data_IF_319594526181
#
_entry.id   IF_319594526181
#
_cell.length_a   1.000
_cell.length_b   1.000
_cell.length_c   1.000
_cell.angle_alpha   90.00
_cell.angle_beta   90.00
_cell.angle_gamma   90.00
#
_symmetry.space_group_name_H-M   'P 1'
#
loop_
_entity.id
_entity.type
_entity.pdbx_description
1 polymer ?
#
# COMPACT_ATOMS: atom_id res chain seq x y z
N UNK A 1 61.78 -20.73 -3.34
CA UNK A 1 60.77 -19.92 -3.75
C UNK A 1 59.67 -20.17 -4.02
N UNK A 2 58.39 -20.77 -3.79
CA UNK A 2 57.23 -20.86 -4.52
C UNK A 2 56.45 -19.21 -5.07
N UNK A 3 56.24 -19.14 -6.26
CA UNK A 3 54.88 -18.27 -6.13
C UNK A 3 54.42 -19.22 -7.15
N UNK A 4 53.20 -18.50 -5.90
CA UNK A 4 51.58 -18.87 -6.51
C UNK A 4 50.86 -17.49 -7.35
N UNK A 5 50.61 -17.40 -8.13
CA UNK A 5 49.57 -16.18 -9.11
C UNK A 5 48.68 -17.08 -10.09
N UNK A 6 47.47 -16.84 -10.20
CA UNK A 6 46.36 -16.92 -10.55
C UNK A 6 45.64 -18.51 -10.35
N UNK A 7 44.36 -18.31 -9.55
CA UNK A 7 43.29 -19.08 -9.39
C UNK A 7 42.14 -18.30 -10.72
N UNK A 8 42.16 -19.05 -11.59
CA UNK A 8 40.37 -18.63 -12.11
C UNK A 8 39.84 -20.20 -11.75
N UNK A 9 38.59 -19.97 -11.25
CA UNK A 9 37.97 -20.75 -10.14
C UNK A 9 37.36 -22.25 -10.35
N UNK A 10 38.16 -22.87 -11.37
CA UNK A 10 37.57 -24.58 -11.33
C UNK A 10 39.57 -25.23 -12.03
N UNK A 11 40.29 -24.04 -12.39
CA UNK A 11 41.95 -24.84 -12.15
C UNK A 11 43.03 -24.46 -11.38
N UNK A 12 43.63 -25.12 -10.78
CA UNK A 12 45.16 -24.87 -10.44
C UNK A 12 46.20 -24.65 -11.73
N UNK A 13 47.45 -24.44 -11.90
CA UNK A 13 48.28 -24.29 -12.44
C UNK A 13 49.33 -24.59 -11.48
N UNK A 14 50.44 -25.55 -11.24
CA UNK A 14 51.30 -25.79 -10.26
C UNK A 14 53.06 -25.55 -11.24
N UNK A 15 53.77 -24.83 -11.12
CA UNK A 15 55.49 -24.75 -11.60
C UNK A 15 56.11 -25.81 -11.21
N UNK A 16 57.64 -26.51 -11.42
CA UNK A 16 58.17 -26.83 -10.85
C UNK A 16 59.64 -26.93 -11.95
N UNK A 17 60.41 -26.29 -10.74
CA UNK A 17 61.75 -26.37 -11.81
C UNK A 17 62.70 -27.20 -11.04
N UNK A 18 63.30 -28.05 -11.78
CA UNK A 18 64.11 -29.18 -11.48
C UNK A 18 65.72 -28.75 -12.20
N UNK A 19 66.77 -29.56 -12.09
CA UNK A 19 68.04 -29.58 -12.47
C UNK A 19 68.11 -31.00 -13.03
N UNK A 20 68.46 -30.64 -14.43
CA UNK A 20 68.91 -32.34 -14.74
C UNK A 20 70.56 -32.17 -14.16
N UNK A 21 70.84 -33.69 -14.46
CA UNK A 21 72.14 -34.35 -14.02
C UNK A 21 73.16 -33.75 -14.97
N UNK A 22 72.44 -32.85 -16.11
CA UNK A 22 73.93 -32.64 -17.41
C UNK A 22 73.34 -31.05 -17.27
N UNK A 23 73.34 -30.90 -15.92
CA UNK A 23 73.40 -29.44 -15.50
C UNK A 23 72.57 -28.34 -16.77
N UNK A 24 71.33 -28.79 -17.34
CA UNK A 24 70.55 -27.89 -17.48
C UNK A 24 68.89 -28.11 -16.44
N UNK A 25 68.45 -26.13 -16.93
CA UNK A 25 67.49 -26.61 -15.98
C UNK A 25 66.06 -26.82 -16.98
N UNK A 26 65.18 -27.77 -16.01
CA UNK A 26 63.96 -28.03 -17.01
C UNK A 26 63.06 -27.42 -16.01
N UNK A 27 61.90 -26.50 -16.83
CA UNK A 27 60.56 -25.86 -15.99
C UNK A 27 59.68 -26.74 -16.93
N UNK A 28 58.52 -27.14 -16.11
CA UNK A 28 57.23 -28.31 -16.21
C UNK A 28 56.18 -27.38 -15.41
N UNK A 29 54.92 -27.41 -16.41
CA UNK A 29 54.26 -27.03 -15.54
C UNK A 29 52.77 -28.22 -16.07
N UNK A 30 51.66 -28.41 -14.50
CA UNK A 30 51.01 -28.88 -14.36
C UNK A 30 49.47 -28.19 -14.24
N UNK A 31 48.62 -28.68 -15.06
CA UNK A 31 47.49 -28.55 -14.82
C UNK A 31 46.16 -29.48 -13.77
N UNK A 32 46.06 -28.90 -12.71
CA UNK A 32 45.26 -30.15 -11.82
C UNK A 32 43.97 -29.26 -12.21
N UNK A 33 42.72 -30.25 -12.24
CA UNK A 33 41.51 -30.37 -12.74
C UNK A 33 41.06 -30.33 -11.17
N UNK A 34 40.11 -29.60 -10.35
CA UNK A 34 39.60 -29.26 -9.26
C UNK A 34 38.12 -29.92 -9.48
N UNK A 35 38.70 -31.77 -9.14
CA UNK A 35 37.08 -32.03 -8.79
C UNK A 35 36.37 -31.18 -8.34
N UNK A 36 35.47 -31.06 -8.38
CA UNK A 36 33.88 -30.04 -7.38
C UNK A 36 34.24 -31.40 -6.33
N UNK A 37 34.42 -31.45 -5.18
CA UNK A 37 33.46 -32.27 -3.79
C UNK A 37 32.64 -31.52 -3.96
N UNK A 38 31.47 -32.38 -4.34
CA UNK A 38 29.89 -31.97 -4.62
C UNK A 38 28.87 -31.87 -3.44
N UNK A 39 29.48 -29.84 -3.88
CA UNK A 39 28.18 -29.17 -2.85
C UNK A 39 28.15 -28.12 -3.79
N UNK A 40 27.31 -28.54 -5.12
CA UNK A 40 26.33 -28.28 -5.85
C UNK A 40 25.04 -27.83 -4.94
N UNK A 41 24.76 -26.46 -4.54
CA UNK A 41 23.58 -26.25 -4.03
C UNK A 41 22.05 -26.90 -5.11
N UNK A 42 21.26 -28.09 -4.59
CA UNK A 42 20.64 -28.73 -5.57
C UNK A 42 19.53 -27.74 -6.99
N UNK A 43 20.34 -27.28 -7.63
CA UNK A 43 19.59 -26.97 -9.02
C UNK A 43 18.29 -27.23 -8.85
N UNK A 44 17.84 -28.50 -8.97
CA UNK A 44 16.41 -29.40 -9.02
C UNK A 44 15.79 -28.62 -8.04
N UNK A 45 16.04 -28.25 -6.93
CA UNK A 45 15.33 -28.16 -5.24
C UNK A 45 14.88 -26.49 -5.58
N UNK A 46 15.87 -25.43 -6.12
CA UNK A 46 15.66 -24.55 -6.18
C UNK A 46 14.71 -23.95 -7.26
N UNK A 47 14.89 -24.69 -8.69
CA UNK A 47 13.75 -24.86 -9.66
C UNK A 47 12.41 -24.87 -9.43
N UNK A 48 12.30 -25.87 -7.95
CA UNK A 48 10.93 -26.65 -8.30
C UNK A 48 10.34 -25.46 -7.03
N UNK A 49 11.34 -25.05 -6.27
CA UNK A 49 10.96 -24.09 -5.35
C UNK A 49 9.97 -22.55 -5.90
N UNK A 50 10.95 -21.94 -6.74
CA UNK A 50 11.04 -20.90 -7.44
C UNK A 50 9.62 -21.27 -8.46
N UNK A 51 9.17 -22.60 -8.90
CA UNK A 51 8.17 -22.95 -9.29
C UNK A 51 6.76 -23.11 -8.54
N UNK A 52 7.41 -23.30 -7.97
CA UNK A 52 5.69 -23.53 -6.42
C UNK A 52 5.74 -21.95 -5.88
N UNK A 53 6.36 -21.13 -5.77
CA UNK A 53 6.14 -20.07 -5.54
C UNK A 53 5.68 -18.93 -6.87
N UNK A 54 5.87 -19.33 -8.19
CA UNK A 54 5.19 -18.83 -9.20
C UNK A 54 3.81 -19.09 -9.19
N UNK A 55 3.42 -20.39 -9.15
CA UNK A 55 2.26 -21.25 -9.23
C UNK A 55 1.37 -20.27 -7.73
N UNK A 56 1.93 -20.26 -7.01
CA UNK A 56 1.28 -19.74 -5.49
C UNK A 56 1.07 -18.21 -5.50
N UNK A 57 1.75 -17.43 -6.25
CA UNK A 57 1.92 -16.18 -6.88
C UNK A 57 0.41 -15.75 -7.64
N UNK A 58 0.45 -17.03 -9.10
CA UNK A 58 -0.36 -16.61 -10.07
C UNK A 58 -1.71 -16.94 -9.34
N UNK A 59 -1.66 -18.06 -8.60
CA UNK A 59 -3.12 -18.15 -7.57
C UNK A 59 -3.17 -17.15 -6.63
N UNK A 60 -2.49 -16.25 -6.01
CA UNK A 60 -3.09 -15.39 -5.43
C UNK A 60 -3.57 -13.96 -6.36
N UNK A 61 -2.74 -14.02 -7.45
CA UNK A 61 -3.41 -12.73 -8.76
C UNK A 61 -4.84 -13.18 -9.27
N UNK A 62 -5.21 -14.23 -9.40
CA UNK A 62 -6.74 -14.56 -9.45
C UNK A 62 -7.59 -14.54 -8.89
N UNK A 63 -6.99 -15.00 -7.54
CA UNK A 63 -8.00 -14.68 -6.28
C UNK A 63 -8.01 -12.94 -5.95
N UNK A 64 -7.24 -12.44 -6.08
CA UNK A 64 -7.26 -10.79 -5.92
C UNK A 64 -7.91 -10.40 -7.06
N UNK A 65 -7.67 -10.92 -8.50
CA UNK A 65 -8.48 -10.01 -9.64
C UNK A 65 -10.46 -10.39 -9.32
N UNK A 66 -10.50 -11.76 -9.08
CA UNK A 66 -11.62 -11.86 -8.75
C UNK A 66 -12.34 -10.85 -7.86
N UNK A 67 -11.78 -10.98 -6.72
CA UNK A 67 -12.44 -10.12 -5.88
C UNK A 67 -12.74 -8.44 -6.25
N UNK A 68 -11.27 -7.93 -6.95
CA UNK A 68 -11.46 -6.87 -7.31
C UNK A 68 -12.54 -6.78 -8.26
N UNK A 69 -12.86 -7.61 -8.99
CA UNK A 69 -14.10 -7.29 -9.77
C UNK A 69 -15.61 -7.32 -9.59
N UNK A 70 -15.31 -8.51 -8.17
CA UNK A 70 -16.64 -8.21 -7.50
C UNK A 70 -16.93 -7.39 -6.56
N UNK A 71 -15.94 -6.44 -6.35
CA UNK A 71 -16.01 -5.41 -5.34
C UNK A 71 -16.12 -4.44 -6.02
N UNK A 72 -15.85 -4.62 -7.46
CA UNK A 72 -16.42 -3.33 -8.47
C UNK A 72 -17.99 -2.99 -8.59
N UNK A 73 -18.29 -4.81 -8.83
CA UNK A 73 -19.83 -4.49 -9.35
C UNK A 73 -20.57 -4.30 -7.98
N UNK A 74 -20.01 -4.72 -6.81
CA UNK A 74 -20.94 -4.56 -5.23
C UNK A 74 -20.93 -2.64 -5.36
N UNK A 75 -19.69 -1.98 -5.65
CA UNK A 75 -19.54 -0.35 -5.57
C UNK A 75 -20.67 -0.11 -6.70
N UNK A 76 -21.15 -0.57 -7.81
CA UNK A 76 -21.76 0.17 -8.80
C UNK A 76 -22.96 -0.40 -8.17
N UNK A 77 -23.58 -1.15 -7.73
CA UNK A 77 -24.88 -1.79 -6.93
C UNK A 77 -24.97 -0.99 -5.92
N UNK A 78 -24.37 -0.73 -5.12
CA UNK A 78 -24.49 0.68 -4.28
C UNK A 78 -24.51 1.92 -4.53
N UNK A 79 -23.91 1.86 -5.71
CA UNK A 79 -24.26 3.70 -6.07
C UNK A 79 -25.50 3.82 -6.82
N UNK A 80 -25.47 2.80 -7.55
CA UNK A 80 -27.16 3.00 -7.85
C UNK A 80 -28.02 2.97 -6.86
N UNK A 81 -28.09 2.03 -5.72
CA UNK A 81 -29.17 2.34 -4.50
C UNK A 81 -29.12 3.51 -3.82
N UNK A 82 -27.66 4.19 -3.69
CA UNK A 82 -27.65 5.59 -3.37
C UNK A 82 -28.23 6.42 -4.27
N UNK A 83 -27.92 6.46 -5.87
CA UNK A 83 -28.52 7.61 -6.60
C UNK A 83 -29.84 7.29 -6.84
N UNK A 84 -31.12 6.48 -6.62
CA UNK A 84 -32.41 6.13 -6.25
C UNK A 84 -33.35 6.17 -5.11
N UNK A 85 -31.98 6.36 -3.91
CA UNK A 85 -32.68 7.02 -2.87
C UNK A 85 -33.27 8.91 -2.92
N UNK A 86 -34.68 8.41 -2.54
CA UNK A 86 -35.74 9.69 -2.37
C UNK A 86 -34.56 10.82 -1.09
N UNK A 87 -34.21 11.58 -1.95
CA UNK A 87 -34.23 12.93 -0.83
C UNK A 87 -34.89 13.47 0.21
N UNK A 88 -35.30 13.26 1.15
CA UNK A 88 -36.42 13.85 2.06
C UNK A 88 -36.69 15.41 1.77
N UNK A 89 -38.04 15.81 1.36
CA UNK A 89 -38.19 16.86 1.58
C UNK A 89 -37.15 17.90 2.37
N UNK A 90 -36.69 19.17 1.73
CA UNK A 90 -36.23 20.19 2.43
C UNK A 90 -34.29 19.91 2.42
N UNK A 91 -34.14 18.54 2.09
CA UNK A 91 -32.90 18.33 1.83
C UNK A 91 -32.12 17.98 0.68
N UNK A 92 -30.45 18.40 0.46
CA UNK A 92 -29.97 18.57 -0.57
C UNK A 92 -29.13 17.19 -0.42
N UNK A 93 -29.23 16.69 -1.68
CA UNK A 93 -27.36 15.47 -1.71
C UNK A 93 -26.36 15.79 -2.17
N UNK A 94 -25.20 15.72 -1.43
CA UNK A 94 -23.80 15.74 -2.20
C UNK A 94 -23.17 14.56 -2.07
N UNK A 95 -22.78 13.90 -2.76
CA UNK A 95 -22.10 12.36 -3.14
C UNK A 95 -23.29 11.52 -2.24
N UNK A 96 -22.49 10.76 -1.05
CA UNK A 96 -23.43 9.59 -0.47
C UNK A 96 -23.97 10.27 0.75
N UNK A 97 -24.04 11.58 1.25
CA UNK A 97 -24.29 12.23 2.47
C UNK A 97 -25.89 13.62 2.10
N UNK A 98 -26.13 13.54 2.78
CA UNK A 98 -27.73 14.69 2.54
C UNK A 98 -27.35 15.78 3.77
N UNK A 99 -27.78 16.51 3.47
CA UNK A 99 -27.77 18.11 4.38
C UNK A 99 -29.05 18.74 3.92
N UNK A 100 -29.29 19.37 5.27
CA UNK A 100 -30.39 20.21 5.73
C UNK A 100 -29.84 21.08 6.37
N UNK A 101 -30.29 22.30 5.48
CA UNK A 101 -29.81 24.18 6.21
C UNK A 101 -31.35 24.82 6.62
N UNK A 102 -31.09 24.49 8.05
CA UNK A 102 -31.84 25.41 8.83
C UNK A 102 -31.94 26.70 8.64
N UNK A 103 -33.13 27.55 8.35
CA UNK A 103 -33.23 29.27 8.24
C UNK A 103 -33.07 29.77 9.54
N UNK A 104 -33.75 29.31 10.43
CA UNK A 104 -33.82 29.23 12.12
C UNK A 104 -32.02 29.69 12.73
N UNK A 105 -31.96 30.78 12.73
CA UNK A 105 -30.87 31.06 13.98
C UNK A 105 -31.06 30.81 15.37
N UNK A 106 -29.81 29.98 15.59
CA UNK A 106 -29.95 29.07 16.93
C UNK A 106 -28.08 29.46 17.53
N UNK A 107 -28.41 29.17 19.20
CA UNK A 107 -26.79 29.26 19.29
C UNK A 107 -26.12 27.62 18.92
N UNK A 108 -25.00 27.52 18.79
CA UNK A 108 -24.14 26.32 18.88
C UNK A 108 -24.61 24.95 19.06
N UNK A 109 -25.24 24.92 20.51
CA UNK A 109 -25.76 23.70 21.32
C UNK A 109 -27.30 23.47 20.39
N UNK A 110 -27.94 24.83 20.38
CA UNK A 110 -29.37 24.30 20.04
C UNK A 110 -29.48 23.76 18.80
N UNK A 111 -28.57 24.66 17.46
CA UNK A 111 -28.67 23.95 16.50
C UNK A 111 -27.74 22.62 16.36
N UNK A 112 -27.81 21.91 17.11
CA UNK A 112 -26.71 20.70 17.24
C UNK A 112 -27.99 19.64 17.18
N UNK A 113 -28.17 20.16 18.92
CA UNK A 113 -30.23 19.63 19.09
C UNK A 113 -30.62 19.53 18.20
N UNK A 114 -31.01 20.71 17.31
CA UNK A 114 -31.73 20.66 16.46
C UNK A 114 -31.74 19.78 15.39
N UNK A 115 -30.43 19.57 14.81
CA UNK A 115 -30.23 18.77 13.95
C UNK A 115 -30.58 16.80 14.54
N UNK A 116 -29.94 17.03 15.82
CA UNK A 116 -30.13 15.53 16.21
C UNK A 116 -32.37 15.30 16.64
N UNK A 117 -32.62 15.97 16.88
CA UNK A 117 -34.08 15.75 16.71
C UNK A 117 -34.64 15.79 14.88
N UNK A 118 -34.13 15.37 14.05
CA UNK A 118 -34.04 14.98 12.49
C UNK A 118 -33.32 14.14 12.29
N UNK A 119 -32.68 13.20 13.06
CA UNK A 119 -31.97 12.22 12.74
C UNK A 119 -30.43 12.71 11.75
N UNK A 120 -29.99 13.64 12.54
CA UNK A 120 -28.36 13.87 11.84
C UNK A 120 -28.01 14.67 12.93
N UNK A 121 -26.79 15.48 12.73
CA UNK A 121 -26.10 16.17 13.02
C UNK A 121 -25.15 17.41 12.45
N UNK A 122 -24.41 18.14 13.10
CA UNK A 122 -23.89 19.64 12.32
C UNK A 122 -23.06 19.01 11.18
N UNK A 123 -22.98 19.46 10.37
CA UNK A 123 -22.41 19.00 9.57
C UNK A 123 -20.74 18.92 9.78
N UNK A 124 -19.77 17.79 10.00
CA UNK A 124 -18.45 17.46 9.59
C UNK A 124 -17.77 17.86 8.27
N UNK A 125 -16.64 18.69 7.72
CA UNK A 125 -16.07 18.52 6.57
C UNK A 125 -14.97 17.75 6.68
N UNK A 126 -15.25 16.94 5.69
CA UNK A 126 -14.00 16.02 5.42
C UNK A 126 -13.07 16.16 4.18
N UNK A 127 -13.79 16.66 3.57
CA UNK A 127 -13.01 17.00 1.98
C UNK A 127 -13.20 18.80 1.31
N UNK A 128 -12.22 18.77 0.70
CA UNK A 128 -12.29 20.47 -0.01
C UNK A 128 -13.47 20.01 -1.00
N UNK A 129 -13.80 19.47 -1.52
CA UNK A 129 -15.02 19.42 -2.22
C UNK A 129 -16.82 19.52 -1.29
N UNK A 130 -16.26 19.14 -0.22
CA UNK A 130 -17.76 18.82 0.53
C UNK A 130 -17.57 20.37 1.31
N UNK A 131 -16.69 20.83 1.12
CA UNK A 131 -15.81 22.56 2.10
C UNK A 131 -16.82 23.65 0.71
N UNK A 132 -16.34 23.78 -0.19
CA UNK A 132 -16.89 24.11 -1.60
C UNK A 132 -18.38 23.97 -1.46
N UNK A 133 -19.06 22.47 -1.83
CA UNK A 133 -20.32 22.58 -1.37
C UNK A 133 -21.50 22.99 -0.19
N UNK A 134 -20.74 23.22 1.03
CA UNK A 134 -21.14 23.84 1.82
C UNK A 134 -21.08 25.79 1.80
N UNK A 135 -19.79 25.77 1.20
CA UNK A 135 -19.78 27.26 0.89
C UNK A 135 -20.74 27.65 0.09
N UNK A 136 -21.33 26.88 -0.85
CA UNK A 136 -22.46 27.35 -2.13
C UNK A 136 -23.56 27.35 -1.22
N UNK A 137 -24.16 26.87 -0.32
CA UNK A 137 -25.14 26.51 0.20
C UNK A 137 -26.03 28.22 0.88
N UNK A 138 -24.94 29.63 0.51
CA UNK A 138 -25.30 30.85 1.04
C UNK A 138 -25.30 31.11 2.38
N UNK A 139 -24.73 32.29 3.22
CA UNK A 139 -25.34 32.26 4.24
C UNK A 139 -24.47 31.31 5.43
N UNK A 140 -24.08 32.24 7.04
CA UNK A 140 -23.25 32.28 7.65
C UNK A 140 -24.16 30.91 8.44
N UNK A 141 -23.51 29.57 8.71
CA UNK A 141 -24.41 28.56 9.24
C UNK A 141 -23.19 27.46 10.69
N UNK A 142 -23.69 26.93 11.68
CA UNK A 142 -22.81 26.28 12.34
C UNK A 142 -22.44 25.09 11.99
N UNK A 143 -20.84 25.11 11.91
CA UNK A 143 -20.19 23.66 11.32
C UNK A 143 -20.50 22.39 12.90
N UNK A 144 -20.28 21.09 12.40
CA UNK A 144 -20.13 20.15 13.63
C UNK A 144 -18.51 20.29 14.64
N UNK A 145 -18.11 21.56 14.10
CA UNK A 145 -16.28 21.90 15.15
C UNK A 145 -17.34 22.68 16.31
N UNK A 146 -16.87 22.40 17.72
CA UNK A 146 -16.32 22.95 18.56
C UNK A 146 -14.85 23.34 19.62
N UNK A 147 -15.34 23.83 20.30
CA UNK A 147 -13.87 23.68 21.12
C UNK A 147 -14.35 24.62 22.53
N UNK A 148 -13.68 23.72 23.60
CA UNK A 148 -13.04 24.56 24.75
C UNK A 148 -11.93 24.71 25.06
N UNK A 149 -11.23 25.41 25.99
CA UNK A 149 -9.51 25.41 26.62
C UNK A 149 -8.68 24.74 25.36
N UNK A 150 -8.64 25.66 23.72
CA UNK A 150 -8.23 25.59 22.78
C UNK A 150 -8.11 23.87 22.20
N UNK A 151 -8.88 23.13 22.57
CA UNK A 151 -9.16 22.16 21.61
C UNK A 151 -10.20 21.86 21.00
N UNK A 152 -10.42 21.32 19.98
CA UNK A 152 -11.32 21.69 18.93
C UNK A 152 -11.55 20.41 18.84
N UNK A 153 -13.26 20.13 18.64
CA UNK A 153 -13.63 18.51 18.75
C UNK A 153 -14.78 18.46 17.46
N UNK A 154 -14.94 17.45 16.66
CA UNK A 154 -16.06 17.62 15.82
C UNK A 154 -16.79 16.67 16.57
N UNK A 155 -18.20 16.90 16.27
CA UNK A 155 -19.32 16.16 16.90
C UNK A 155 -19.60 14.57 17.05
N UNK A 156 -18.50 13.92 16.51
CA UNK A 156 -18.11 12.60 16.42
C UNK A 156 -17.27 12.43 18.00
N UNK A 157 -16.63 12.92 17.95
CA UNK A 157 -15.45 12.96 19.30
C UNK A 157 -14.01 12.90 18.93
N UNK A 158 -14.02 13.34 17.66
CA UNK A 158 -12.76 13.25 16.87
C UNK A 158 -12.08 14.67 17.00
N UNK A 159 -10.18 15.05 16.80
CA UNK A 159 -10.20 16.20 17.01
C UNK A 159 -9.95 17.12 15.99
N UNK A 160 -10.09 18.07 15.64
CA UNK A 160 -9.34 19.32 14.56
C UNK A 160 -8.06 18.09 13.73
N UNK A 161 -8.21 17.07 13.28
CA UNK A 161 -6.71 17.37 12.51
C UNK A 161 -6.36 18.58 10.85
N UNK A 162 -5.21 18.88 11.54
CA UNK A 162 -4.68 19.99 10.22
C UNK A 162 -4.27 18.97 8.97
N UNK A 163 -5.80 18.69 7.92
CA UNK A 163 -4.97 18.22 6.65
C UNK A 163 -3.91 19.07 5.72
#
# INVERSE_FOLDING_TARGET
MSTEIQSVEDFRVKYSRGSQEDGGVREQSEVEVLDDGEQHPDVGLQEADTKTNLTQLQSSYDKLSKNHSQLQEEVKKLKEKIEGKWCPEEWTRFGSKFYFKSTERKTWSNSQKHCKTRGADLVMINSKEEQEFIRNMRGGSWIGLTGWNYEWEWVDGSALTQT
#
